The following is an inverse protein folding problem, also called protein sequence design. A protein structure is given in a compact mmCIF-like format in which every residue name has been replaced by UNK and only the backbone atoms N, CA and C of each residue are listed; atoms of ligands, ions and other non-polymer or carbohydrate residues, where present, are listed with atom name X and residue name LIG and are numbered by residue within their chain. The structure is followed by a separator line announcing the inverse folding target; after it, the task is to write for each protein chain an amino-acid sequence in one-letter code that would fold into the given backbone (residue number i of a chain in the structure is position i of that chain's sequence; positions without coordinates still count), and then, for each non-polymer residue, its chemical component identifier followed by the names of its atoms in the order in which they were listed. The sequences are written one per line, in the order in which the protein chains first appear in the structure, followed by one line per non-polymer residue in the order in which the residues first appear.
data_IF_212758815124
#
_entry.id   IF_212758815124
#
_cell.length_a   1.000
_cell.length_b   1.000
_cell.length_c   1.000
_cell.angle_alpha   90.00
_cell.angle_beta   90.00
_cell.angle_gamma   90.00
#
_symmetry.space_group_name_H-M   'P 1'
#
loop_
_entity.id
_entity.type
_entity.pdbx_description
1 polymer ?
#
# COMPACT_ATOMS: atom_id res chain seq x y z
N UNK A 1 -20.82 13.97 -5.67
CA UNK A 1 -20.35 13.25 -4.82
C UNK A 1 -19.51 12.14 -5.93
N UNK A 2 -18.39 11.55 -4.93
CA UNK A 2 -17.46 10.60 -5.45
C UNK A 2 -17.27 9.74 -4.67
N UNK A 3 -17.30 7.97 -4.60
CA UNK A 3 -17.55 7.28 -4.37
C UNK A 3 -16.24 6.23 -4.87
N UNK A 4 -14.93 5.27 -4.55
CA UNK A 4 -14.55 5.01 -4.89
C UNK A 4 -14.66 3.48 -4.12
N UNK A 5 -14.66 2.29 -4.32
CA UNK A 5 -14.92 0.82 -3.72
C UNK A 5 -14.08 0.15 -4.19
N UNK A 6 -13.52 -0.99 -3.36
CA UNK A 6 -12.81 -1.94 -4.18
C UNK A 6 -10.84 -1.80 -3.65
N UNK A 7 -10.77 -0.28 -3.52
CA UNK A 7 -9.35 -0.23 -3.20
C UNK A 7 -8.27 -0.80 -2.50
N UNK A 8 -9.33 -0.94 -1.16
CA UNK A 8 -8.90 -1.70 -0.15
C UNK A 8 -8.65 -3.35 -0.25
N UNK A 9 -9.47 -3.92 -1.83
CA UNK A 9 -9.10 -5.10 -2.10
C UNK A 9 -8.17 -5.28 -2.95
N UNK A 10 -7.43 -4.55 -3.43
CA UNK A 10 -6.55 -4.27 -4.56
C UNK A 10 -5.25 -5.10 -3.68
N UNK A 11 -5.30 -6.29 -4.86
CA UNK A 11 -4.03 -7.30 -4.24
C UNK A 11 -2.88 -7.88 -5.22
N UNK A 12 -3.22 -6.89 -6.92
CA UNK A 12 -2.79 -6.95 -8.17
C UNK A 12 -2.60 -5.66 -8.67
N UNK A 13 -1.51 -5.44 -9.32
CA UNK A 13 -0.90 -4.05 -10.05
C UNK A 13 -2.16 -4.37 -11.16
N UNK A 14 -2.44 -2.71 -11.34
CA UNK A 14 -3.34 -2.30 -12.18
C UNK A 14 -5.11 -3.17 -11.76
N UNK A 15 -5.45 -3.79 -10.86
CA UNK A 15 -6.65 -4.07 -9.75
C UNK A 15 -7.60 -3.24 -10.75
N UNK A 16 -8.74 -3.46 -11.67
CA UNK A 16 -10.00 -2.78 -11.73
C UNK A 16 -10.59 -2.46 -10.28
N UNK A 17 -11.11 -1.31 -9.99
CA UNK A 17 -11.93 -0.79 -8.91
C UNK A 17 -13.78 -0.19 -9.38
N UNK A 18 -14.30 0.88 -8.45
CA UNK A 18 -15.68 0.90 -9.10
C UNK A 18 -16.05 2.43 -8.42
N UNK A 19 -16.55 3.39 -9.09
CA UNK A 19 -16.66 3.90 -8.92
C UNK A 19 -17.57 5.16 -9.10
N UNK A 20 -18.40 5.41 -8.39
CA UNK A 20 -20.33 5.80 -8.17
C UNK A 20 -20.02 7.39 -7.83
N UNK A 21 -20.83 7.89 -8.90
CA UNK A 21 -20.67 9.47 -9.12
C UNK A 21 -22.37 9.95 -9.33
N UNK A 22 -22.20 10.98 -8.14
CA UNK A 22 -23.61 11.20 -7.60
C UNK A 22 -23.53 12.35 -8.53
N UNK A 23 -24.27 13.12 -9.29
CA UNK A 23 -24.40 14.23 -9.73
C UNK A 23 -25.64 15.11 -9.08
N UNK A 24 -25.57 16.29 -8.94
CA UNK A 24 -26.70 17.10 -8.17
C UNK A 24 -28.14 16.86 -9.55
N UNK A 25 -29.14 16.41 -8.81
CA UNK A 25 -30.58 16.28 -9.71
C UNK A 25 -30.26 15.04 -10.42
N UNK A 26 -28.75 14.22 -10.38
CA UNK A 26 -29.06 13.30 -11.30
C UNK A 26 -29.62 11.61 -10.74
N UNK A 27 -29.50 10.38 -11.12
CA UNK A 27 -29.56 9.75 -10.99
C UNK A 27 -27.68 9.15 -11.10
N UNK A 28 -27.46 8.24 -9.80
CA UNK A 28 -25.98 7.67 -9.69
C UNK A 28 -25.85 6.53 -10.58
N UNK A 29 -24.45 6.90 -10.95
CA UNK A 29 -23.57 6.11 -12.36
C UNK A 29 -22.65 6.06 -11.43
N UNK A 30 -22.48 4.23 -12.12
CA UNK A 30 -21.06 3.53 -11.45
C UNK A 30 -20.25 3.13 -12.59
N UNK A 31 -18.53 3.11 -12.77
CA UNK A 31 -18.13 3.20 -13.63
C UNK A 31 -16.95 2.42 -13.18
N UNK A 32 -15.98 1.42 -14.37
CA UNK A 32 -14.89 0.96 -13.67
C UNK A 32 -13.90 1.67 -14.05
N UNK A 33 -12.67 1.68 -12.79
CA UNK A 33 -11.68 2.66 -12.91
C UNK A 33 -10.71 1.99 -13.15
N UNK A 34 -8.98 1.80 -12.88
CA UNK A 34 -8.21 1.28 -12.90
C UNK A 34 -7.13 1.77 -11.81
N UNK A 35 -6.97 0.92 -11.06
CA UNK A 35 -6.11 1.36 -9.76
C UNK A 35 -4.52 1.44 -10.48
N UNK A 36 -4.04 2.80 -10.45
CA UNK A 36 -2.52 2.91 -10.67
C UNK A 36 -1.43 2.76 -9.26
N UNK A 37 -1.84 1.21 -9.20
CA UNK A 37 -0.61 0.62 -8.42
C UNK A 37 -0.01 -0.34 -9.74
N UNK A 38 0.97 0.07 -10.35
CA UNK A 38 1.55 -0.27 -11.72
C UNK A 38 2.52 -1.74 -11.22
N UNK A 39 3.28 -1.47 -9.62
CA UNK A 39 4.06 -2.65 -9.20
C UNK A 39 3.60 -3.32 -8.12
N UNK A 40 3.73 -5.07 -8.05
CA UNK A 40 3.77 -5.02 -6.92
C UNK A 40 4.18 -4.43 -5.33
N UNK A 41 5.70 -3.93 -6.08
CA UNK A 41 5.68 -3.25 -4.75
C UNK A 41 5.21 -1.80 -4.39
N UNK A 42 4.22 -1.21 -5.43
CA UNK A 42 3.51 -0.13 -5.04
C UNK A 42 2.20 -0.75 -4.38
N UNK A 43 2.07 -1.61 -4.95
CA UNK A 43 0.92 -2.71 -3.71
C UNK A 43 1.11 -2.89 -2.17
N UNK A 44 2.28 -3.15 -2.30
CA UNK A 44 2.89 -3.78 -1.22
C UNK A 44 2.92 -2.13 -0.29
N UNK A 45 3.38 -1.32 -1.24
CA UNK A 45 3.45 0.11 -0.07
C UNK A 45 2.09 0.53 0.17
N UNK A 46 1.07 0.81 -0.68
CA UNK A 46 -0.44 0.95 -0.38
C UNK A 46 -0.96 -0.10 0.92
N UNK A 47 -1.18 -1.11 1.43
CA UNK A 47 -1.39 -1.98 2.03
C UNK A 47 -0.16 -1.86 3.54
N UNK A 48 0.76 -1.24 3.31
CA UNK A 48 1.52 -0.76 4.72
C UNK A 48 1.17 0.52 5.06
N UNK A 49 0.24 1.40 4.06
CA UNK A 49 0.41 2.74 4.62
C UNK A 49 1.12 3.61 4.19
N UNK A 50 1.80 3.50 2.84
CA UNK A 50 2.99 4.04 1.86
C UNK A 50 4.26 3.64 2.51
N UNK A 51 5.34 4.26 1.35
CA UNK A 51 6.76 3.53 1.25
C UNK A 51 7.55 3.39 2.70
N UNK A 52 7.02 5.06 3.17
CA UNK A 52 7.65 5.11 4.58
C UNK A 52 7.64 4.13 5.82
N UNK A 53 6.10 4.16 5.44
CA UNK A 53 5.69 3.23 6.98
C UNK A 53 6.18 1.46 6.50
N UNK A 54 6.61 1.37 5.35
CA UNK A 54 6.98 0.26 4.78
C UNK A 54 8.40 -0.46 5.13
N UNK A 55 9.43 1.34 4.45
CA UNK A 55 10.77 0.72 4.74
C UNK A 55 10.89 1.05 6.13
N UNK A 56 10.56 1.85 7.12
CA UNK A 56 10.94 1.83 8.67
C UNK A 56 10.50 0.71 9.14
N UNK A 57 9.50 -0.07 9.16
CA UNK A 57 9.02 -1.42 9.96
C UNK A 57 9.84 -2.63 8.73
N UNK A 58 10.43 -2.50 7.93
CA UNK A 58 10.95 -3.33 7.22
C UNK A 58 12.47 -3.04 7.93
N UNK A 59 12.87 -1.75 8.15
CA UNK A 59 14.48 -1.88 8.65
C UNK A 59 14.46 -2.23 10.31
N UNK A 60 13.63 -1.52 10.58
CA UNK A 60 13.32 -1.76 12.44
C UNK A 60 13.60 -3.93 12.43
N UNK A 61 12.52 -4.08 11.47
CA UNK A 61 12.63 -5.55 11.54
C UNK A 61 13.82 -6.44 11.63
N UNK A 62 14.98 -6.23 10.59
CA UNK A 62 16.41 -5.65 10.21
C UNK A 62 17.62 -5.66 11.05
N UNK A 63 16.87 -4.62 11.79
CA UNK A 63 17.87 -4.06 12.45
C UNK A 63 18.18 -4.69 14.09
N UNK A 64 17.07 -5.77 14.11
CA UNK A 64 17.39 -6.74 15.37
C UNK A 64 18.51 -7.63 15.39
N UNK A 65 18.84 -8.03 14.08
CA UNK A 65 19.52 -9.14 14.23
C UNK A 65 21.22 -7.65 14.05
N UNK A 66 21.93 -7.07 13.73
CA UNK A 66 22.82 -5.96 13.68
C UNK A 66 23.43 -5.92 14.98
N UNK A 67 22.60 -5.53 16.11
CA UNK A 67 23.26 -5.25 17.27
C UNK A 67 23.90 -6.63 17.57
N UNK A 68 23.14 -7.62 18.07
CA UNK A 68 24.01 -8.97 18.75
C UNK A 68 25.56 -9.22 18.09
N UNK A 69 25.64 -9.18 16.65
CA UNK A 69 27.05 -9.60 16.09
C UNK A 69 28.12 -8.69 16.42
N UNK A 70 27.79 -7.51 16.76
CA UNK A 70 29.24 -6.35 16.77
C UNK A 70 29.74 -6.29 18.49
N UNK A 71 28.94 -6.76 19.44
CA UNK A 71 29.49 -6.82 20.31
C UNK A 71 30.76 -8.09 21.10
N UNK A 72 30.42 -9.11 20.18
CA UNK A 72 31.30 -10.39 20.15
C UNK A 72 32.37 -9.85 19.53
N UNK A 73 32.79 -9.16 18.74
CA UNK A 73 33.76 -9.10 18.10
C UNK A 73 34.72 -8.03 18.69
N UNK A 74 34.41 -7.40 19.79
CA UNK A 74 34.91 -6.45 20.37
C UNK A 74 35.61 -6.65 21.91
N UNK A 75 35.19 -8.13 22.10
CA UNK A 75 35.82 -9.04 23.08
C UNK A 75 36.98 -9.69 23.21
N UNK A 76 37.60 -9.35 22.61
CA UNK A 76 39.21 -10.39 22.34
C UNK A 76 39.99 -9.50 22.11
#
# INVERSE_FOLDING_TARGET
MIDVTGLEAARSPRQQVLCTIARSGGAPETVPLLARLDTNLEVQYYWHGGILNYVLRRRLAKGSHQSRASKAALAR
#
